data_IF_992358432339
#
_entry.id   IF_992358432339
#
_cell.length_a   1.000
_cell.length_b   1.000
_cell.length_c   1.000
_cell.angle_alpha   90.00
_cell.angle_beta   90.00
_cell.angle_gamma   90.00
#
_symmetry.space_group_name_H-M   'P 1'
#
loop_
_entity.id
_entity.type
_entity.pdbx_description
1 polymer ?
#
# COMPACT_ATOMS: atom_id res chain seq x y z
N UNK A 1 4.90 13.01 2.38
CA UNK A 1 3.38 13.10 2.95
C UNK A 1 2.81 11.27 3.42
N UNK A 2 3.31 10.04 3.11
CA UNK A 2 3.09 9.21 3.34
C UNK A 2 2.29 8.57 4.28
N UNK A 3 2.80 9.73 5.30
CA UNK A 3 1.62 9.24 6.41
C UNK A 3 0.23 9.24 6.63
N UNK A 4 -0.19 10.13 5.50
CA UNK A 4 -1.61 10.11 5.04
C UNK A 4 -1.98 8.85 4.75
N UNK A 5 -1.69 8.12 3.61
CA UNK A 5 -1.35 6.66 2.89
C UNK A 5 -1.07 5.59 3.91
N UNK A 6 -0.51 5.56 4.53
CA UNK A 6 0.03 4.76 5.63
C UNK A 6 -1.23 5.16 7.11
N UNK A 7 -1.68 5.86 7.12
CA UNK A 7 -2.80 6.10 8.14
C UNK A 7 -3.97 5.42 7.64
N UNK A 8 -4.36 5.64 5.85
CA UNK A 8 -5.68 5.23 5.43
C UNK A 8 -5.57 3.59 5.39
N UNK A 9 -4.43 3.20 5.15
CA UNK A 9 -4.26 1.53 5.05
C UNK A 9 -4.17 1.02 6.68
N UNK A 10 -3.71 1.92 7.58
CA UNK A 10 -4.33 1.72 8.77
C UNK A 10 -5.63 1.39 9.09
N UNK A 11 -6.42 2.14 8.81
CA UNK A 11 -7.94 2.57 8.62
C UNK A 11 -8.33 1.19 7.83
N UNK A 12 -7.88 1.21 6.82
CA UNK A 12 -8.64 0.16 6.07
C UNK A 12 -8.33 -1.44 6.69
N UNK A 13 -7.67 -1.85 7.05
CA UNK A 13 -6.99 -2.94 8.09
C UNK A 13 -7.99 -2.93 9.25
N UNK A 14 -8.00 -1.87 10.05
CA UNK A 14 -8.68 -2.08 11.18
C UNK A 14 -10.43 -2.30 10.88
N UNK A 15 -10.52 -1.88 9.81
CA UNK A 15 -12.10 -1.91 9.25
C UNK A 15 -12.03 -3.29 8.96
N UNK A 16 -11.57 -3.83 8.29
CA UNK A 16 -11.20 -5.57 7.70
C UNK A 16 -11.24 -6.39 9.17
N UNK A 17 -10.43 -6.15 10.11
CA UNK A 17 -10.77 -6.36 11.91
C UNK A 17 -12.26 -6.84 12.28
N UNK A 18 -12.87 -5.46 12.11
CA UNK A 18 -14.22 -5.26 12.46
C UNK A 18 -15.58 -6.27 11.87
N UNK A 19 -15.29 -6.64 10.20
CA UNK A 19 -15.96 -7.23 9.55
C UNK A 19 -15.93 -8.51 9.01
N UNK A 20 -14.74 -9.10 9.36
CA UNK A 20 -14.22 -10.24 8.99
C UNK A 20 -14.86 -11.47 9.58
N UNK A 21 -15.53 -12.42 8.90
CA UNK A 21 -16.60 -13.34 9.17
C UNK A 21 -16.00 -14.41 9.88
N UNK A 22 -14.90 -14.26 10.72
CA UNK A 22 -13.86 -15.46 11.62
C UNK A 22 -12.65 -14.31 12.34
N UNK A 23 -12.85 -14.83 13.60
CA UNK A 23 -11.67 -14.05 14.83
C UNK A 23 -10.17 -15.10 13.81
N UNK A 24 -10.12 -15.74 13.48
CA UNK A 24 -8.52 -16.24 12.66
C UNK A 24 -8.09 -14.76 11.71
N UNK A 25 -8.97 -14.49 10.66
CA UNK A 25 -8.77 -13.46 9.35
C UNK A 25 -9.14 -12.26 10.55
N UNK A 26 -10.01 -12.02 11.44
CA UNK A 26 -9.78 -10.54 12.20
C UNK A 26 -8.57 -10.15 12.59
N UNK A 27 -7.25 -11.50 13.47
CA UNK A 27 -6.70 -11.37 13.87
C UNK A 27 -5.14 -10.81 12.54
N UNK A 28 -5.31 -11.53 11.96
CA UNK A 28 -4.37 -11.46 10.57
C UNK A 28 -4.41 -9.51 10.48
N UNK A 29 -5.95 -9.14 10.43
CA UNK A 29 -6.02 -7.77 9.88
C UNK A 29 -5.64 -6.76 11.09
N UNK A 30 -6.02 -7.56 12.22
CA UNK A 30 -5.24 -7.04 13.16
C UNK A 30 -4.09 -6.79 13.79
N UNK A 31 -2.70 -7.62 13.43
CA UNK A 31 -1.30 -7.34 13.19
C UNK A 31 -1.27 -6.52 11.96
N UNK A 32 -2.07 -6.57 10.89
CA UNK A 32 -1.99 -5.98 9.69
C UNK A 32 -1.90 -4.33 10.06
N UNK A 33 -2.86 -3.71 11.18
CA UNK A 33 -3.20 -2.79 11.83
C UNK A 33 -2.18 -2.21 12.43
N UNK A 34 -1.75 -2.90 13.31
CA UNK A 34 -0.78 -2.36 14.36
C UNK A 34 0.74 -2.19 13.13
N UNK A 35 0.97 -2.96 12.21
CA UNK A 35 2.09 -2.76 11.49
C UNK A 35 2.28 -1.47 10.21
N UNK A 36 0.78 -1.28 9.94
CA UNK A 36 0.36 0.32 9.38
C UNK A 36 0.60 1.24 10.18
N UNK A 37 0.04 1.20 11.47
CA UNK A 37 0.74 1.93 12.36
C UNK A 37 2.42 2.06 12.62
N UNK A 38 2.81 1.26 12.62
CA UNK A 38 4.62 1.02 12.85
C UNK A 38 4.90 2.19 11.42
N UNK A 39 4.74 1.85 10.14
CA UNK A 39 5.25 2.48 9.34
C UNK A 39 5.03 4.17 9.52
N UNK A 40 3.18 4.45 9.71
CA UNK A 40 3.08 5.70 10.27
C UNK A 40 3.83 6.43 10.97
N UNK A 41 4.06 5.69 12.01
CA UNK A 41 5.26 6.17 13.28
C UNK A 41 6.62 6.43 12.80
N UNK A 42 6.87 5.47 12.25
CA UNK A 42 8.10 5.60 11.24
C UNK A 42 8.58 7.02 10.86
N UNK A 43 7.62 7.43 9.76
CA UNK A 43 7.79 8.73 8.74
C UNK A 43 7.26 9.92 9.45
N UNK A 44 6.56 9.53 10.62
CA UNK A 44 6.51 10.89 11.37
C UNK A 44 7.30 11.16 12.30
N UNK A 45 8.09 10.15 13.01
CA UNK A 45 9.70 10.80 13.59
C UNK A 45 10.61 10.79 12.93
N UNK A 46 10.58 10.56 11.69
CA UNK A 46 11.70 10.95 10.19
C UNK A 46 11.30 12.48 10.14
N UNK A 47 9.96 12.56 9.82
CA UNK A 47 9.45 13.93 9.86
C UNK A 47 9.60 15.03 10.44
N UNK A 48 9.76 14.55 11.80
CA UNK A 48 10.07 15.48 12.91
C UNK A 48 12.03 16.00 13.22
N UNK A 49 12.57 14.80 12.84
CA UNK A 49 13.91 15.19 12.79
C UNK A 49 14.32 15.45 11.51
N UNK A 50 13.77 15.45 9.79
CA UNK A 50 14.07 16.01 8.83
C UNK A 50 13.39 17.50 9.30
N UNK A 51 12.31 18.16 9.62
CA UNK A 51 12.08 19.62 10.05
C UNK A 51 13.02 20.19 11.38
N UNK A 52 13.97 19.36 11.98
CA UNK A 52 14.82 20.12 12.60
C UNK A 52 16.33 20.05 11.75
N UNK A 53 16.33 19.27 10.69
CA UNK A 53 18.29 19.37 10.42
C UNK A 53 17.92 20.61 9.12
N UNK A 54 16.60 20.48 8.39
CA UNK A 54 16.45 21.31 7.33
C UNK A 54 15.27 22.17 7.02
N UNK A 55 15.44 23.74 7.95
CA UNK A 55 14.63 24.66 8.07
C UNK A 55 14.49 25.27 6.55
N UNK A 56 13.11 26.16 6.50
CA UNK A 56 12.09 26.44 5.33
C UNK A 56 11.69 25.59 4.45
N UNK A 57 12.06 24.02 4.42
CA UNK A 57 11.51 23.07 3.50
C UNK A 57 10.23 22.91 3.51
N UNK A 58 9.53 22.60 4.96
CA UNK A 58 7.70 22.48 5.18
C UNK A 58 7.43 21.02 5.50
N UNK A 59 8.75 20.57 6.16
CA UNK A 59 8.27 19.17 6.92
C UNK A 59 7.51 19.03 8.07
N UNK A 60 6.74 18.58 8.02
CA UNK A 60 5.59 18.72 9.42
C UNK A 60 4.38 19.27 9.06
N UNK A 61 4.82 20.18 8.09
CA UNK A 61 3.08 21.29 8.31
C UNK A 61 2.70 21.33 6.47
N UNK A 62 3.58 20.99 5.43
CA UNK A 62 3.49 21.07 4.13
C UNK A 62 2.89 19.43 3.85
N UNK A 63 3.04 18.58 4.06
CA UNK A 63 2.39 17.49 3.64
C UNK A 63 0.80 17.24 3.48
N UNK A 64 0.29 17.84 3.97
CA UNK A 64 -1.32 17.83 3.79
C UNK A 64 -1.63 18.21 2.27
N UNK A 65 -0.87 19.52 1.92
CA UNK A 65 -1.43 20.35 1.00
C UNK A 65 -1.04 19.20 -0.45
N UNK A 66 0.70 18.24 -0.31
CA UNK A 66 1.30 17.67 -1.20
C UNK A 66 0.12 16.60 -1.04
N UNK A 67 -0.32 16.01 -0.63
CA UNK A 67 -1.44 14.56 -0.43
C UNK A 67 -2.79 14.88 -1.67
N UNK A 68 -3.15 16.55 -1.19
CA UNK A 68 -4.47 16.88 -1.51
C UNK A 68 -4.19 17.38 -2.99
N UNK A 69 -3.23 17.66 -3.36
CA UNK A 69 -2.72 18.10 -5.10
C UNK A 69 -2.43 17.88 -5.58
N UNK A 70 -0.89 17.46 -5.01
CA UNK A 70 0.25 17.30 -5.89
C UNK A 70 -0.16 15.86 -6.75
N UNK A 71 0.04 15.78 -8.23
CA UNK A 71 -0.18 14.67 -8.94
C UNK A 71 0.28 13.25 -8.92
N UNK A 72 1.61 13.74 -8.32
CA UNK A 72 2.14 11.97 -7.84
C UNK A 72 1.17 11.54 -6.71
N UNK A 73 0.43 12.02 -6.10
CA UNK A 73 -0.61 11.38 -4.95
C UNK A 73 -1.83 11.11 -5.44
N UNK A 74 -2.64 11.73 -6.34
CA UNK A 74 -3.72 11.69 -6.81
C UNK A 74 -4.06 10.09 -6.76
N UNK A 75 -3.14 9.45 -7.92
CA UNK A 75 -3.73 8.26 -7.69
C UNK A 75 -3.84 7.27 -6.48
N UNK A 76 -3.16 7.42 -5.69
CA UNK A 76 -3.32 6.52 -4.64
C UNK A 76 -4.16 7.15 -3.44
N UNK A 77 -4.21 8.98 -3.35
CA UNK A 77 -5.54 9.30 -3.20
C UNK A 77 -6.62 8.59 -3.23
N UNK A 78 -7.57 8.68 -4.61
CA UNK A 78 -8.47 8.49 -5.66
C UNK A 78 -8.85 6.63 -5.20
N UNK A 79 -7.91 5.95 -5.05
CA UNK A 79 -7.34 4.43 -5.15
C UNK A 79 -8.08 3.84 -3.09
N UNK A 80 -7.37 4.75 -2.09
CA UNK A 80 -7.40 4.67 -0.67
C UNK A 80 -8.75 4.91 -0.54
N UNK A 81 -9.13 6.59 -0.67
CA UNK A 81 -10.22 6.94 -0.59
C UNK A 81 -12.21 6.03 -0.83
N UNK A 82 -11.57 5.69 -2.25
CA UNK A 82 -12.47 4.58 -2.73
C UNK A 82 -12.59 3.22 -1.77
N UNK A 83 -11.33 2.60 -1.54
CA UNK A 83 -11.58 1.04 -0.89
C UNK A 83 -11.88 1.75 0.69
N UNK A 84 -11.88 2.54 1.05
CA UNK A 84 -12.15 2.85 2.18
C UNK A 84 -13.95 3.07 2.59
N UNK A 85 -14.45 3.33 1.48
CA UNK A 85 -15.93 4.03 1.54
C UNK A 85 -16.59 2.08 0.84
N UNK A 86 -15.86 1.17 0.58
CA UNK A 86 -15.93 -0.46 0.68
C UNK A 86 -16.49 -1.35 1.78
N UNK A 87 -17.64 -1.76 1.59
CA UNK A 87 -18.09 -2.12 3.25
C UNK A 87 -18.66 -3.44 3.41
N UNK A 88 -18.41 -4.48 2.07
CA UNK A 88 -18.51 -5.85 1.62
C UNK A 88 -16.85 -6.13 2.07
N UNK A 89 -17.23 -7.32 3.09
CA UNK A 89 -15.52 -7.40 3.51
C UNK A 89 -14.75 -7.93 2.90
N UNK A 90 -15.74 -8.92 1.71
CA UNK A 90 -14.74 -9.51 0.55
C UNK A 90 -13.97 -8.37 -0.29
N UNK A 91 -14.98 -7.66 -1.13
CA UNK A 91 -14.38 -6.40 -2.01
C UNK A 91 -13.46 -5.47 -1.11
N UNK A 92 -13.91 -4.90 0.35
CA UNK A 92 -12.78 -4.46 0.45
C UNK A 92 -11.40 -5.19 0.77
N UNK A 93 -11.19 -6.53 1.20
CA UNK A 93 -10.21 -7.01 1.32
C UNK A 93 -9.63 -7.55 0.17
N UNK A 94 -9.89 -7.42 -1.14
CA UNK A 94 -9.85 -7.44 -2.55
C UNK A 94 -8.97 -6.27 -3.17
N UNK A 95 -9.96 -4.60 -2.68
CA UNK A 95 -9.44 -3.75 -3.12
C UNK A 95 -7.90 -3.02 -2.10
N UNK A 96 -8.11 -3.59 -0.88
CA UNK A 96 -7.12 -3.28 0.16
C UNK A 96 -5.98 -3.89 0.03
N UNK A 97 -5.81 -5.31 0.16
CA UNK A 97 -5.00 -6.73 0.35
C UNK A 97 -4.40 -6.95 -0.90
N UNK A 98 -5.10 -6.92 -1.69
CA UNK A 98 -4.66 -7.51 -3.31
C UNK A 98 -4.21 -6.21 -4.49
N UNK A 99 -4.94 -4.87 -4.13
CA UNK A 99 -4.71 -4.19 -4.97
C UNK A 99 -3.93 -3.05 -4.79
N UNK A 100 -4.18 -2.22 -3.00
CA UNK A 100 -4.01 -0.78 -2.65
C UNK A 100 -2.21 -1.02 -2.14
N UNK A 101 -2.12 -2.01 -1.21
CA UNK A 101 -0.91 -2.66 -0.53
C UNK A 101 -0.13 -2.89 -1.18
N UNK A 102 0.16 -4.06 -2.20
CA UNK A 102 1.06 -4.26 -3.05
C UNK A 102 1.18 -2.96 -3.98
N UNK A 103 0.33 -2.44 -4.69
CA UNK A 103 0.95 -1.12 -5.54
C UNK A 103 1.26 -0.05 -4.25
N UNK A 104 0.84 -0.06 -2.85
CA UNK A 104 1.96 1.16 -2.19
C UNK A 104 3.38 0.41 -1.83
N UNK A 105 3.68 -1.11 -1.99
CA UNK A 105 4.62 -1.49 -1.31
C UNK A 105 5.99 -2.14 -2.54
N UNK A 106 5.60 -1.76 -3.91
CA UNK A 106 6.22 -2.10 -5.18
C UNK A 106 6.76 -0.39 -5.54
N UNK A 107 6.10 0.69 -4.96
CA UNK A 107 5.98 1.93 -5.14
C UNK A 107 6.90 2.58 -4.23
N UNK A 108 5.99 3.40 -2.93
CA UNK A 108 6.43 3.79 -2.04
C UNK A 108 7.66 3.07 -0.90
N UNK A 109 7.92 1.96 -1.03
CA UNK A 109 7.98 1.23 -0.45
C UNK A 109 9.19 1.13 -1.08
N UNK A 110 9.46 0.06 -2.28
CA UNK A 110 10.68 -0.28 -2.86
C UNK A 110 11.08 0.37 -4.23
N UNK A 111 10.32 1.33 -4.66
CA UNK A 111 10.68 2.37 -5.81
C UNK A 111 11.02 3.74 -5.13
N UNK A 112 10.76 4.08 -4.40
CA UNK A 112 11.14 5.17 -3.45
C UNK A 112 12.99 4.60 -2.46
N UNK A 113 12.36 3.57 -1.70
CA UNK A 113 13.66 2.87 -1.48
C UNK A 113 14.74 2.95 -1.96
N UNK A 114 14.46 2.65 -3.26
CA UNK A 114 16.32 2.72 -4.51
C UNK A 114 15.96 4.14 -4.68
N UNK A 115 15.56 4.96 -5.13
CA UNK A 115 15.34 6.32 -5.38
C UNK A 115 16.18 6.59 -4.39
N UNK A 116 16.01 6.81 -2.94
CA UNK A 116 16.99 7.17 -1.83
C UNK A 116 18.24 6.77 -1.73
N UNK A 117 18.67 5.24 -2.23
CA UNK A 117 19.82 4.77 -2.23
C UNK A 117 20.70 5.55 -3.24
N UNK A 118 20.14 5.75 -4.62
CA UNK A 118 20.45 6.76 -5.66
C UNK A 118 21.16 7.81 -5.08
N UNK A 119 20.07 8.84 -4.66
CA UNK A 119 20.31 9.97 -4.07
C UNK A 119 21.88 9.51 -2.84
N UNK A 120 22.09 8.47 -2.03
CA UNK A 120 22.73 8.57 -0.93
C UNK A 120 22.32 8.89 0.37
N UNK A 121 20.68 8.89 0.32
CA UNK A 121 19.39 8.18 1.34
C UNK A 121 19.33 6.92 2.19
N UNK A 122 21.01 6.41 2.39
CA UNK A 122 20.65 5.45 2.99
C UNK A 122 19.74 4.50 4.28
N UNK A 123 19.43 5.94 4.89
CA UNK A 123 18.64 5.28 5.75
C UNK A 123 17.34 4.92 5.39
N UNK A 124 16.48 5.81 4.74
CA UNK A 124 15.11 5.61 3.44
C UNK A 124 15.51 3.95 3.03
N UNK A 125 16.31 3.83 2.24
CA UNK A 125 16.29 2.44 1.90
C UNK A 125 16.42 1.55 2.89
N UNK A 126 17.14 1.82 3.95
CA UNK A 126 16.73 0.49 5.26
C UNK A 126 15.18 0.38 5.89
N UNK A 127 15.21 1.72 5.80
CA UNK A 127 13.77 1.57 6.51
C UNK A 127 12.48 1.20 5.59
N UNK A 128 12.84 1.26 4.13
CA UNK A 128 11.54 0.55 3.61
C UNK A 128 12.06 -0.98 3.24
N UNK A 129 12.93 -1.38 3.20
CA UNK A 129 13.20 -2.74 3.47
C UNK A 129 13.01 -3.53 4.68
N UNK A 130 13.04 -2.85 5.98
CA UNK A 130 12.55 -3.04 7.23
C UNK A 130 10.65 -3.27 7.01
N UNK A 131 10.07 -2.05 6.30
CA UNK A 131 8.68 -2.33 6.63
C UNK A 131 8.48 -3.56 5.23
N UNK A 132 9.47 -3.89 4.42
CA UNK A 132 8.63 -4.82 2.89
C UNK A 132 8.91 -6.10 3.92
N UNK A 133 9.33 -6.09 5.34
CA UNK A 133 9.47 -7.81 6.24
C UNK A 133 7.78 -7.74 6.59
N UNK A 134 7.42 -6.54 7.06
CA UNK A 134 5.67 -6.77 7.68
C UNK A 134 5.04 -6.16 6.56
N UNK A 135 4.84 -6.25 5.19
CA UNK A 135 4.43 -6.50 3.62
C UNK A 135 4.56 -7.87 3.11
N UNK A 136 5.70 -8.45 3.56
CA UNK A 136 5.94 -10.01 2.71
C UNK A 136 5.00 -10.78 4.15
N UNK A 137 5.02 -10.16 5.45
CA UNK A 137 3.87 -11.11 6.57
C UNK A 137 1.98 -11.04 5.69
N UNK A 138 2.21 -9.79 5.44
CA UNK A 138 0.61 -9.28 4.81
C UNK A 138 0.00 -10.25 3.62
N UNK A 139 1.51 -10.53 2.99
CA UNK A 139 1.18 -11.46 1.42
C UNK A 139 0.77 -12.43 2.00
N UNK A 140 1.36 -13.38 3.15
CA UNK A 140 1.35 -14.56 2.66
C UNK A 140 0.33 -14.83 3.83
N UNK A 141 -0.44 -13.98 4.74
CA UNK A 141 -1.79 -14.03 5.38
C UNK A 141 -2.85 -14.56 4.20
N UNK A 142 -2.67 -13.01 3.52
CA UNK A 142 -3.78 -12.91 2.20
C UNK A 142 -3.26 -13.81 1.05
N UNK A 143 -2.48 -14.26 0.86
CA UNK A 143 -2.52 -15.63 -0.10
C UNK A 143 -3.13 -16.50 0.41
N UNK A 144 -2.93 -17.24 1.89
CA UNK A 144 -3.65 -18.34 2.44
C UNK A 144 -5.08 -18.02 2.75
N UNK A 145 -5.48 -16.73 2.75
CA UNK A 145 -7.06 -16.41 2.83
C UNK A 145 -7.76 -16.62 1.57
N UNK A 146 -7.09 -16.08 0.32
CA UNK A 146 -7.23 -16.74 -1.39
C UNK A 146 -7.35 -17.87 -1.35
N UNK A 147 -6.15 -18.51 -0.74
CA UNK A 147 -5.94 -20.02 -1.17
C UNK A 147 -7.71 -21.28 -0.80
N UNK A 148 -7.59 -20.56 0.35
CA UNK A 148 -8.99 -20.86 0.80
C UNK A 148 -10.65 -20.51 0.24
N UNK A 149 -10.63 -19.30 -0.33
CA UNK A 149 -11.78 -18.79 -0.80
C UNK A 149 -11.76 -19.45 -2.29
N UNK A 150 -10.79 -19.73 -2.71
CA UNK A 150 -10.65 -20.68 -3.89
C UNK A 150 -11.15 -21.88 -4.06
N UNK A 151 -11.12 -22.42 -2.33
CA UNK A 151 -11.69 -23.57 -2.49
C UNK A 151 -13.84 -23.85 -2.66
N UNK A 152 -14.29 -23.01 -2.73
CA UNK A 152 -15.81 -22.99 -2.78
C UNK A 152 -16.01 -22.51 -4.29
N UNK A 153 -16.81 -23.09 -5.02
CA UNK A 153 -17.12 -22.74 -6.27
C UNK A 153 -17.70 -21.08 -6.30
N UNK A 154 -17.78 -20.42 -7.08
CA UNK A 154 -18.26 -19.08 -7.38
C UNK A 154 -17.26 -18.15 -7.17
N UNK A 155 -16.80 -18.23 -6.12
CA UNK A 155 -15.95 -17.10 -5.37
C UNK A 155 -14.60 -17.09 -6.61
N UNK A 156 -14.18 -17.90 -7.40
CA UNK A 156 -13.28 -17.23 -8.14
C UNK A 156 -14.15 -16.08 -9.21
N UNK A 157 -14.80 -16.31 -9.90
CA UNK A 157 -15.38 -15.08 -10.68
C UNK A 157 -15.98 -13.86 -9.83
N UNK A 158 -16.45 -14.34 -8.75
CA UNK A 158 -16.58 -13.12 -7.60
C UNK A 158 -15.16 -12.41 -7.49
N UNK A 159 -14.25 -13.01 -7.19
CA UNK A 159 -12.86 -11.82 -7.06
C UNK A 159 -11.99 -11.47 -8.42
N UNK A 160 -12.39 -12.02 -9.51
CA UNK A 160 -11.98 -11.33 -10.80
C UNK A 160 -12.66 -10.75 -11.10
N UNK A 161 -14.08 -10.65 -10.59
CA UNK A 161 -15.43 -8.98 -10.98
C UNK A 161 -14.42 -8.41 -9.96
N UNK A 162 -14.24 -7.93 -8.65
CA UNK A 162 -13.52 -7.36 -7.94
C UNK A 162 -12.46 -7.00 -8.02
N UNK A 163 -11.57 -7.85 -8.54
CA UNK A 163 -10.06 -7.42 -9.10
C UNK A 163 -10.04 -6.61 -10.99
N UNK A 164 -11.39 -7.10 -11.69
CA UNK A 164 -11.46 -5.78 -12.66
C UNK A 164 -12.33 -4.73 -12.23
N UNK A 165 -12.50 -4.40 -11.50
CA UNK A 165 -12.72 -3.26 -10.99
C UNK A 165 -11.85 -2.12 -10.41
N UNK A 166 -10.90 -2.97 -9.24
CA UNK A 166 -9.87 -1.88 -8.99
C UNK A 166 -8.36 -2.14 -9.43
N UNK A 167 -8.35 -3.28 -10.07
CA UNK A 167 -6.74 -3.34 -10.72
C UNK A 167 -6.75 -1.82 -11.22
N UNK A 168 -7.29 -1.15 -12.43
CA UNK A 168 -7.28 -0.15 -13.19
C UNK A 168 -6.69 1.34 -12.12
N UNK A 169 -7.48 1.56 -11.11
CA UNK A 169 -7.22 2.08 -9.73
C UNK A 169 -5.64 2.22 -9.09
N UNK A 170 -5.79 0.95 -9.39
CA UNK A 170 -3.95 0.26 -8.75
C UNK A 170 -2.84 0.82 -9.49
N UNK A 171 -2.91 0.23 -11.21
CA UNK A 171 -2.26 0.67 -11.86
C UNK A 171 -1.89 2.37 -12.09
N UNK A 172 -3.18 2.82 -12.15
CA UNK A 172 -3.08 4.54 -12.32
C UNK A 172 -2.79 4.68 -11.16
N UNK A 173 -2.60 4.47 -9.74
CA UNK A 173 -1.73 4.98 -9.09
C UNK A 173 -0.51 4.82 -8.69
N UNK A 174 0.11 3.72 -9.41
CA UNK A 174 1.48 3.21 -9.66
C UNK A 174 1.80 4.20 -10.41
N UNK A 175 1.62 4.19 -11.77
CA UNK A 175 1.61 5.51 -13.20
C UNK A 175 2.14 7.05 -12.20
N UNK A 176 1.08 7.54 -11.43
CA UNK A 176 1.16 8.76 -11.43
C UNK A 176 2.37 8.87 -10.20
N UNK A 177 2.82 7.99 -9.08
CA UNK A 177 3.44 7.80 -8.57
C UNK A 177 4.89 7.56 -8.70
N UNK A 178 5.05 6.88 -9.62
CA UNK A 178 6.24 6.23 -10.20
C UNK A 178 6.81 7.14 -11.14
N UNK A 179 5.88 8.20 -12.45
CA UNK A 179 5.87 9.54 -13.16
C UNK A 179 7.40 10.37 -12.30
N UNK A 180 7.05 10.46 -11.02
CA UNK A 180 7.68 11.60 -10.08
C UNK A 180 9.36 10.88 -9.71
N UNK A 181 9.82 9.48 -9.90
CA UNK A 181 11.00 8.72 -9.85
C UNK A 181 11.86 8.62 -10.60
N UNK A 182 12.56 9.96 -11.60
CA UNK A 182 12.92 9.76 -12.83
C UNK A 182 14.09 9.04 -12.42
N UNK A 183 15.00 8.68 -11.56
CA UNK A 183 15.70 8.29 -11.32
C UNK A 183 15.83 6.63 -10.62
N UNK A 184 14.60 6.01 -11.08
CA UNK A 184 14.06 4.55 -10.78
C UNK A 184 13.65 4.70 -12.30
N UNK A 185 14.59 3.62 -13.36
CA UNK A 185 14.37 3.26 -14.44
C UNK A 185 13.03 2.17 -14.60
N UNK A 186 12.16 2.90 -15.55
CA UNK A 186 10.70 1.56 -15.59
C UNK A 186 10.24 1.80 -14.84
N UNK A 187 10.11 2.14 -13.41
CA UNK A 187 9.83 1.75 -11.87
C UNK A 187 8.26 1.38 -12.17
N UNK A 188 7.23 2.59 -12.76
CA UNK A 188 5.90 1.62 -13.15
C UNK A 188 5.88 0.24 -13.61
N UNK A 189 6.70 0.24 -14.83
CA UNK A 189 6.48 -0.99 -15.11
C UNK A 189 6.93 -1.79 -14.23
N UNK A 190 7.94 -1.94 -13.47
CA UNK A 190 8.11 -3.04 -12.68
C UNK A 190 7.27 -3.25 -11.89
N UNK A 191 6.81 -2.15 -11.32
CA UNK A 191 6.08 -2.47 -9.73
C UNK A 191 4.73 -3.27 -10.59
N UNK A 192 3.76 -2.37 -11.48
CA UNK A 192 2.92 -3.34 -12.21
C UNK A 192 3.07 -4.43 -12.63
N UNK A 193 4.23 -5.03 -13.25
CA UNK A 193 4.71 -6.34 -13.66
C UNK A 193 4.75 -7.27 -12.06
N UNK A 194 5.44 -6.79 -11.07
CA UNK A 194 5.70 -7.40 -9.34
C UNK A 194 4.23 -7.78 -9.19
N UNK A 195 3.16 -6.59 -9.11
CA UNK A 195 1.84 -7.10 -8.73
C UNK A 195 1.17 -7.71 -9.25
N UNK A 196 1.19 -7.90 -10.85
CA UNK A 196 0.13 -8.64 -11.78
C UNK A 196 1.05 -10.05 -11.59
N UNK A 197 2.17 -10.11 -11.09
CA UNK A 197 2.83 -11.78 -11.08
C UNK A 197 2.22 -12.28 -10.00
N UNK A 198 2.33 -11.11 -8.76
CA UNK A 198 2.60 -11.74 -7.07
C UNK A 198 0.83 -12.17 -7.23
N UNK A 199 -0.59 -11.38 -7.67
CA UNK A 199 -1.47 -11.81 -7.52
C UNK A 199 -1.70 -13.03 -8.78
N UNK A 200 -1.21 -12.94 -10.00
CA UNK A 200 -1.13 -14.32 -10.79
C UNK A 200 -0.48 -15.70 -9.79
N UNK A 201 0.38 -15.65 -9.00
CA UNK A 201 0.97 -16.90 -8.58
C UNK A 201 -0.53 -17.68 -7.08
N UNK A 202 -1.19 -16.49 -7.19
CA UNK A 202 -2.70 -16.70 -6.04
C UNK A 202 -3.73 -17.42 -7.33
N UNK A 203 -3.38 -18.09 -8.35
CA UNK A 203 -4.38 -17.61 -9.21
C UNK A 203 -5.32 -17.34 -9.44
N UNK A 204 -5.15 -16.38 -9.62
CA UNK A 204 -6.24 -14.94 -9.80
C UNK A 204 -5.72 -14.23 -10.73
#
# INVERSE_FOLDING_TARGET
PARYLFHTLQMGSAYLCQIAPASTISNCATYQTADSLRWLTHTAYRTRELAKTFDGVGFGTGERAHWETDPAWQGFRALVEKGLSTYDWGEHFVAMNLVARPAVEETVLRGLGLSGRHNGDNLIGLLSDAHLVDADRHRRWTAALVKMMLETEGNREVLAGWLAKWTPLGDAAIDAYCAHLPDVPAAAATARSAVAAWRAGLGL
#
